data_IF_408605919492
#
_entry.id   IF_408605919492
#
_cell.length_a   1.000
_cell.length_b   1.000
_cell.length_c   1.000
_cell.angle_alpha   90.00
_cell.angle_beta   90.00
_cell.angle_gamma   90.00
#
_symmetry.space_group_name_H-M   'P 1'
#
loop_
_entity.id
_entity.type
_entity.pdbx_description
1 polymer ?
#
# COMPACT_ATOMS: atom_id res chain seq x y z
N UNK A 1 7.21 -8.91 -0.72
CA UNK A 1 6.75 -8.29 0.28
C UNK A 1 6.00 -7.05 0.02
N UNK A 2 4.97 -6.35 0.78
CA UNK A 2 4.49 -5.54 0.69
C UNK A 2 4.83 -4.60 1.24
N UNK A 3 4.85 -3.11 0.61
CA UNK A 3 5.12 -2.16 1.25
C UNK A 3 4.12 -0.74 1.06
N UNK A 4 2.98 -1.25 1.63
CA UNK A 4 2.25 -0.39 2.28
C UNK A 4 2.16 0.71 2.48
N UNK A 5 3.37 0.79 3.80
CA UNK A 5 3.92 2.36 4.35
C UNK A 5 5.01 3.45 3.21
N UNK A 6 5.47 2.00 1.96
CA UNK A 6 6.55 2.80 1.25
C UNK A 6 5.08 3.24 -0.34
N UNK A 7 3.87 2.62 -0.02
CA UNK A 7 2.85 3.29 -1.30
C UNK A 7 2.19 4.40 -0.46
N UNK A 8 1.92 4.59 0.93
CA UNK A 8 1.59 5.88 1.36
C UNK A 8 2.21 6.77 1.23
N UNK A 9 3.24 6.62 1.18
CA UNK A 9 4.28 8.13 1.06
C UNK A 9 4.14 8.34 -0.54
N UNK A 10 4.30 7.49 -1.52
CA UNK A 10 4.35 7.64 -2.98
C UNK A 10 2.82 8.25 -3.13
N UNK A 11 2.05 7.64 -2.38
CA UNK A 11 0.58 8.14 -2.22
C UNK A 11 0.31 9.67 -2.10
N UNK A 12 0.49 9.96 -1.23
CA UNK A 12 0.48 11.65 -0.66
C UNK A 12 1.16 12.48 -1.34
N UNK A 13 2.75 12.17 -1.67
CA UNK A 13 3.14 13.04 -2.76
C UNK A 13 2.79 13.01 -4.01
N UNK A 14 2.19 11.86 -4.80
CA UNK A 14 1.67 11.85 -5.99
C UNK A 14 0.35 12.53 -5.74
N UNK A 15 -0.33 12.57 -4.76
CA UNK A 15 -1.74 13.50 -4.68
C UNK A 15 -1.29 14.57 -5.36
N UNK A 16 -0.17 15.12 -4.52
CA UNK A 16 -0.14 17.24 -4.57
C UNK A 16 0.44 17.10 -6.58
N UNK A 17 0.56 16.15 -7.36
CA UNK A 17 0.87 16.49 -8.71
C UNK A 17 -0.27 16.90 -9.30
N UNK A 18 -1.06 15.73 -8.65
CA UNK A 18 -2.65 15.80 -9.33
C UNK A 18 -3.67 17.18 -9.20
N UNK A 19 -2.98 17.51 -8.55
CA UNK A 19 -4.30 18.89 -8.20
C UNK A 19 -3.86 19.64 -9.24
N UNK A 20 -3.52 20.17 -10.04
CA UNK A 20 -3.09 21.12 -11.07
C UNK A 20 -4.30 20.76 -12.38
N UNK A 21 -4.79 19.95 -12.26
CA UNK A 21 -5.38 19.32 -13.56
C UNK A 21 -7.39 20.35 -13.79
N UNK A 22 -7.44 21.34 -14.36
CA UNK A 22 -8.58 21.29 -15.06
C UNK A 22 -10.00 21.58 -13.77
N UNK A 23 -11.39 22.09 -14.61
CA UNK A 23 -12.01 22.83 -13.83
C UNK A 23 -12.99 22.19 -12.58
N UNK A 24 -12.51 20.92 -11.77
CA UNK A 24 -13.00 20.12 -11.03
C UNK A 24 -13.21 21.18 -9.63
N UNK A 25 -14.33 20.66 -8.90
CA UNK A 25 -14.83 21.68 -7.84
C UNK A 25 -13.90 21.30 -6.70
N UNK A 26 -13.87 21.48 -5.64
CA UNK A 26 -12.59 21.72 -4.75
C UNK A 26 -13.11 20.11 -4.21
N UNK A 27 -14.44 19.87 -3.66
CA UNK A 27 -15.16 18.23 -3.26
C UNK A 27 -14.15 17.39 -4.35
N UNK A 28 -14.30 17.77 -5.62
CA UNK A 28 -13.57 16.48 -6.42
C UNK A 28 -12.04 16.26 -6.34
N UNK A 29 -11.69 17.65 -6.04
CA UNK A 29 -10.52 17.22 -5.93
C UNK A 29 -10.09 16.61 -4.53
N UNK A 30 -10.19 17.26 -3.32
CA UNK A 30 -10.29 16.52 -2.20
C UNK A 30 -10.52 14.75 -2.48
N UNK A 31 -12.03 14.36 -3.34
CA UNK A 31 -12.09 12.83 -3.26
C UNK A 31 -11.26 12.59 -4.26
N UNK A 32 -10.09 13.31 -5.32
CA UNK A 32 -9.01 12.67 -5.99
C UNK A 32 -7.84 12.64 -5.14
N UNK A 33 -7.88 13.40 -4.70
CA UNK A 33 -6.32 12.90 -3.74
C UNK A 33 -6.58 11.81 -2.57
N UNK A 34 -7.68 12.28 -1.61
CA UNK A 34 -8.01 10.52 -1.08
C UNK A 34 -8.00 9.56 -1.54
N UNK A 35 -8.68 9.29 -2.55
CA UNK A 35 -9.07 8.00 -3.44
C UNK A 35 -7.13 7.87 -4.01
N UNK A 36 -6.59 8.76 -4.49
CA UNK A 36 -5.30 8.48 -4.96
C UNK A 36 -4.20 7.66 -3.77
N UNK A 37 -4.43 8.65 -2.58
CA UNK A 37 -3.70 7.87 -1.46
C UNK A 37 -4.51 6.81 -0.90
N UNK A 38 -5.84 6.39 -0.62
CA UNK A 38 -6.09 4.97 -0.17
C UNK A 38 -5.91 3.67 -1.35
N UNK A 39 -6.04 4.61 -2.79
CA UNK A 39 -5.64 3.70 -3.81
C UNK A 39 -4.45 2.76 -3.98
N UNK A 40 -3.57 3.56 -3.57
CA UNK A 40 -1.55 2.89 -3.14
C UNK A 40 -1.40 2.60 -2.36
N UNK A 41 -2.65 1.98 -1.52
CA UNK A 41 -2.87 0.77 -0.31
C UNK A 41 -3.66 -0.16 -0.11
N UNK A 42 -4.72 0.52 -1.04
CA UNK A 42 -5.32 -0.81 -1.23
C UNK A 42 -5.26 -2.19 -1.95
N UNK A 43 -4.66 -2.17 -2.78
CA UNK A 43 -4.67 -3.58 -3.14
C UNK A 43 -4.02 -4.43 -2.45
N UNK A 44 -3.17 -4.65 -1.64
CA UNK A 44 -2.52 -5.30 -0.62
C UNK A 44 -3.30 -6.00 0.29
N UNK A 45 -4.74 -5.51 0.39
CA UNK A 45 -6.21 -6.47 1.31
C UNK A 45 -6.20 -7.28 0.92
N UNK A 46 -5.33 -8.04 -0.48
CA UNK A 46 -5.88 -9.39 -0.67
C UNK A 46 -5.16 -10.22 0.51
N UNK A 47 -4.34 -9.52 0.82
CA UNK A 47 -3.28 -10.30 1.94
C UNK A 47 -4.37 -10.51 3.29
N UNK A 48 -5.38 -9.98 4.04
CA UNK A 48 -5.91 -10.19 4.87
C UNK A 48 -6.78 -12.15 4.46
N UNK A 49 -7.56 -12.00 3.56
CA UNK A 49 -7.85 -13.63 3.47
C UNK A 49 -6.89 -14.71 2.53
N UNK A 50 -5.84 -14.36 2.45
CA UNK A 50 -4.55 -14.96 2.52
C UNK A 50 -3.60 -15.31 3.50
N UNK A 51 -3.66 -14.69 4.69
CA UNK A 51 -2.70 -14.62 5.84
C UNK A 51 -3.27 -16.24 6.18
N UNK A 52 -4.01 -16.79 6.23
CA UNK A 52 -4.17 -18.49 6.83
C UNK A 52 -3.84 -19.42 5.59
N UNK A 53 -3.81 -18.65 4.74
CA UNK A 53 -3.30 -19.45 3.42
C UNK A 53 -1.65 -19.86 3.54
N UNK A 54 -1.07 -19.06 3.81
CA UNK A 54 -0.02 -18.09 4.09
C UNK A 54 0.70 -19.16 5.43
N UNK A 55 0.30 -19.33 6.57
CA UNK A 55 0.52 -20.45 7.22
C UNK A 55 0.74 -21.88 6.68
N UNK A 56 -0.49 -22.19 6.01
CA UNK A 56 -0.67 -23.65 5.39
C UNK A 56 0.38 -23.73 4.22
N UNK A 57 0.21 -22.96 2.97
CA UNK A 57 1.36 -22.97 1.83
C UNK A 57 1.37 -21.70 1.45
N UNK A 58 2.51 -21.01 1.93
CA UNK A 58 3.35 -19.47 1.94
C UNK A 58 3.42 -19.80 -0.11
N UNK A 59 3.88 -20.86 -0.65
CA UNK A 59 3.82 -20.41 -1.88
C UNK A 59 2.51 -20.01 -2.92
N UNK A 60 1.91 -20.74 -2.45
CA UNK A 60 0.16 -20.67 -3.10
C UNK A 60 -0.39 -18.82 -2.50
N UNK A 61 -0.29 -19.07 -1.78
CA UNK A 61 -0.68 -18.14 -0.76
C UNK A 61 0.59 -16.33 -1.48
N UNK A 62 1.31 -16.66 -2.01
CA UNK A 62 2.03 -15.54 -2.54
C UNK A 62 1.91 -16.00 -4.32
N UNK A 63 1.41 -16.62 -4.65
CA UNK A 63 0.84 -16.89 -5.92
C UNK A 63 -0.31 -16.06 -6.61
N UNK A 64 -0.86 -16.38 -5.44
CA UNK A 64 -2.28 -15.78 -5.44
C UNK A 64 -1.93 -13.89 -5.35
N UNK A 65 -1.03 -13.64 -4.21
CA UNK A 65 -0.80 -12.42 -3.78
C UNK A 65 -0.99 -11.76 -5.29
N UNK A 66 -1.04 -10.38 -5.60
CA UNK A 66 -0.56 -9.64 -6.95
C UNK A 66 -0.77 -9.92 -7.86
N UNK A 67 -2.42 -10.75 -7.91
CA UNK A 67 -3.30 -11.32 -9.19
C UNK A 67 -3.95 -10.24 -9.37
N UNK A 68 -5.18 -10.61 -8.77
CA UNK A 68 -6.16 -9.89 -8.79
C UNK A 68 -6.54 -8.82 -8.43
N UNK A 69 -6.19 -8.37 -7.29
CA UNK A 69 -6.06 -6.83 -6.82
C UNK A 69 -5.30 -6.16 -6.95
N UNK A 70 -4.55 -6.54 -8.10
CA UNK A 70 -2.94 -5.80 -8.93
C UNK A 70 -3.17 -5.78 -10.00
N UNK A 71 -4.32 -5.67 -10.60
CA UNK A 71 -4.38 -5.71 -11.74
C UNK A 71 -5.12 -4.33 -12.70
N UNK A 72 -4.88 -4.28 -13.42
CA UNK A 72 -5.34 -3.20 -14.67
C UNK A 72 -6.60 -3.27 -14.62
N UNK A 73 -7.30 -4.70 -14.70
CA UNK A 73 -8.90 -4.73 -14.49
C UNK A 73 -9.42 -4.46 -13.08
N UNK A 74 -8.99 -4.58 -11.96
CA UNK A 74 -9.53 -4.35 -10.97
C UNK A 74 -9.26 -2.90 -11.10
N UNK A 75 -8.54 -2.04 -11.60
CA UNK A 75 -8.24 -0.45 -11.18
C UNK A 75 -9.65 -0.18 -12.25
N UNK A 76 -9.75 -0.51 -13.16
CA UNK A 76 -11.34 -0.33 -13.99
C UNK A 76 -12.37 -0.23 -13.21
N UNK A 77 -12.78 -1.85 -12.74
CA UNK A 77 -13.79 -2.39 -12.23
C UNK A 77 -14.03 -1.39 -11.14
N UNK A 78 -12.97 -0.59 -9.97
CA UNK A 78 -12.97 -0.06 -8.74
C UNK A 78 -13.41 1.70 -9.71
N UNK A 79 -12.85 2.12 -10.64
CA UNK A 79 -13.16 3.56 -11.27
C UNK A 79 -14.48 2.67 -11.68
N UNK A 80 -15.45 2.41 -12.68
CA UNK A 80 -16.67 2.08 -12.73
C UNK A 80 -17.75 1.95 -11.68
N UNK A 81 -17.57 0.86 -10.76
CA UNK A 81 -18.19 1.09 -9.71
C UNK A 81 -18.37 2.63 -8.61
N UNK A 82 -17.41 3.47 -8.76
CA UNK A 82 -17.40 4.27 -8.05
C UNK A 82 -17.99 5.98 -8.51
N UNK A 83 -17.48 5.52 -9.82
CA UNK A 83 -18.18 6.78 -11.34
C UNK A 83 -20.00 6.64 -11.35
N UNK A 84 -20.09 5.13 -11.40
CA UNK A 84 -21.94 4.65 -11.36
C UNK A 84 -22.15 5.19 -9.69
N UNK A 85 -21.84 5.19 -8.80
CA UNK A 85 -22.21 6.08 -7.63
C UNK A 85 -21.92 7.52 -7.64
N UNK A 86 -21.54 8.11 -8.98
CA UNK A 86 -21.36 9.43 -8.78
C UNK A 86 -20.85 10.62 -8.22
N UNK A 87 -19.49 9.71 -7.77
CA UNK A 87 -18.43 10.02 -7.59
C UNK A 87 -16.98 10.05 -7.98
N UNK A 88 -16.86 10.74 -9.51
CA UNK A 88 -15.82 10.61 -10.92
C UNK A 88 -14.30 11.18 -10.07
N UNK A 89 -14.32 12.33 -8.78
CA UNK A 89 -12.79 12.47 -8.48
C UNK A 89 -12.56 10.84 -7.69
N UNK A 90 -13.38 10.23 -6.86
CA UNK A 90 -12.79 9.20 -5.84
C UNK A 90 -12.74 8.26 -6.78
N UNK A 91 -13.70 7.87 -7.50
CA UNK A 91 -13.33 6.70 -8.53
C UNK A 91 -11.93 6.84 -9.37
N UNK A 92 -11.53 8.18 -10.34
CA UNK A 92 -10.48 8.40 -11.10
C UNK A 92 -8.96 8.15 -9.89
N UNK A 93 -9.44 8.69 -8.26
CA UNK A 93 -8.34 9.07 -7.74
C UNK A 93 -7.62 7.52 -7.15
N UNK A 94 -9.33 6.67 -6.93
CA UNK A 94 -8.70 5.28 -6.39
C UNK A 94 -8.09 4.24 -7.54
N UNK A 95 -8.83 4.66 -8.43
CA UNK A 95 -8.44 3.74 -9.77
C UNK A 95 -6.84 4.12 -10.31
N UNK A 96 -6.18 5.22 -10.47
CA UNK A 96 -4.90 5.92 -10.64
C UNK A 96 -4.02 5.28 -9.56
N UNK A 97 -4.53 5.40 -8.42
CA UNK A 97 -3.64 4.82 -7.09
C UNK A 97 -3.33 3.66 -7.13
N UNK A 98 -4.21 2.83 -7.61
CA UNK A 98 -4.16 1.16 -8.12
C UNK A 98 -3.14 1.16 -8.75
N UNK A 99 -2.97 1.49 -9.80
CA UNK A 99 -2.11 1.39 -11.24
C UNK A 99 -0.73 2.16 -11.07
N UNK A 100 -0.72 2.95 -10.07
CA UNK A 100 0.60 3.53 -9.54
C UNK A 100 1.33 2.65 -8.48
N UNK A 101 0.48 2.10 -7.74
CA UNK A 101 0.27 0.82 -6.62
C UNK A 101 1.25 -0.17 -7.60
N UNK A 102 0.56 -0.55 -8.42
CA UNK A 102 1.33 -2.05 -9.24
C UNK A 102 2.35 -1.49 -10.46
N UNK A 103 2.24 -0.47 -10.66
CA UNK A 103 3.93 0.13 -11.32
C UNK A 103 4.96 0.09 -10.58
N UNK A 104 4.22 0.83 -9.32
CA UNK A 104 6.04 0.78 -8.34
C UNK A 104 6.00 -0.15 -7.58
N UNK A 105 4.91 -1.27 -7.82
CA UNK A 105 4.95 -3.01 -7.04
C UNK A 105 5.85 -3.53 -8.52
N UNK A 106 5.79 -3.27 -9.91
CA UNK A 106 6.93 -3.87 -10.94
C UNK A 106 7.86 -3.07 -11.18
N UNK A 107 8.51 -2.47 -10.18
CA UNK A 107 9.31 -1.25 -10.05
C UNK A 107 10.17 -1.71 -8.66
N UNK A 108 9.91 -2.24 -7.91
CA UNK A 108 10.81 -2.13 -6.99
C UNK A 108 11.35 -3.93 -6.08
N UNK A 109 9.80 -4.59 -6.90
CA UNK A 109 9.06 -6.08 -6.29
C UNK A 109 10.14 -7.34 -7.68
N UNK A 110 10.62 -8.45 -7.01
CA UNK A 110 11.45 -9.37 -7.52
C UNK A 110 10.45 -10.68 -7.66
N UNK A 111 9.11 -10.90 -7.85
CA UNK A 111 8.24 -11.49 -7.90
C UNK A 111 8.09 -11.10 -9.42
N UNK A 112 7.63 -10.09 -9.45
CA UNK A 112 6.61 -9.21 -10.70
C UNK A 112 5.07 -9.52 -10.27
N UNK A 113 4.52 -8.95 -10.82
CA UNK A 113 2.86 -8.27 -10.50
C UNK A 113 2.28 -8.72 -12.00
N UNK A 114 0.92 -9.67 -11.53
CA UNK A 114 -0.28 -10.07 -12.70
C UNK A 114 -0.89 -8.69 -13.47
N UNK A 115 -0.40 -7.89 -13.80
CA UNK A 115 -0.54 -6.63 -14.46
C UNK A 115 -2.24 -7.00 -15.11
N UNK A 116 -1.72 -7.91 -16.05
CA UNK A 116 -3.21 -7.99 -16.84
C UNK A 116 -3.74 -9.69 -16.66
N UNK A 117 -3.80 -9.66 -15.72
CA UNK A 117 -5.04 -10.62 -14.85
C UNK A 117 -6.78 -10.27 -15.48
N UNK A 118 -7.38 -11.04 -16.53
CA UNK A 118 -7.11 -13.02 -15.91
C UNK A 118 -6.49 -13.33 -17.39
N UNK A 119 -6.28 -12.97 -17.76
CA UNK A 119 -5.27 -13.20 -19.16
C UNK A 119 -4.26 -14.27 -19.16
N UNK A 120 -3.54 -13.98 -17.83
CA UNK A 120 -3.15 -15.98 -17.64
C UNK A 120 -3.62 -17.02 -17.59
N UNK A 121 -4.85 -16.82 -16.80
CA UNK A 121 -5.69 -17.86 -16.91
C UNK A 121 -6.16 -18.01 -18.55
N UNK A 122 -5.81 -17.72 -19.39
CA UNK A 122 -5.93 -18.27 -20.95
C UNK A 122 -4.78 -18.53 -21.75
N UNK A 123 -3.83 -18.48 -20.84
CA UNK A 123 -1.95 -18.97 -21.23
C UNK A 123 -1.28 -17.86 -22.10
N UNK A 124 -2.06 -16.48 -21.75
CA UNK A 124 -1.69 -15.46 -22.53
C UNK A 124 -0.79 -15.19 -21.41
N UNK A 125 0.33 -14.15 -22.04
CA UNK A 125 1.69 -13.29 -20.78
C UNK A 125 0.97 -12.42 -19.84
N UNK A 126 0.72 -12.28 -18.63
CA UNK A 126 0.10 -11.58 -18.17
C UNK A 126 0.85 -10.69 -16.72
N UNK A 127 1.94 -11.51 -16.81
CA UNK A 127 2.98 -11.05 -15.42
C UNK A 127 3.95 -10.64 -16.04
N UNK A 128 3.94 -9.12 -15.31
CA UNK A 128 5.40 -8.69 -15.66
C UNK A 128 6.74 -8.65 -14.46
N UNK A 129 7.92 -8.88 -14.50
CA UNK A 129 9.08 -8.90 -13.72
C UNK A 129 10.38 -8.38 -14.72
N UNK A 130 10.35 -7.10 -13.69
CA UNK A 130 11.29 -6.15 -14.15
C UNK A 130 12.93 -7.40 -13.92
N UNK A 131 13.10 -8.19 -12.53
CA UNK A 131 13.29 -8.51 -11.89
C UNK A 131 14.33 -9.90 -12.13
N UNK A 132 13.46 -11.03 -12.62
CA UNK A 132 13.65 -12.05 -12.77
C UNK A 132 14.46 -13.12 -12.43
N UNK A 133 15.82 -12.29 -13.06
CA UNK A 133 16.73 -12.97 -13.09
C UNK A 133 17.62 -12.53 -11.91
N UNK A 134 17.13 -11.81 -10.91
CA UNK A 134 17.90 -11.42 -9.51
C UNK A 134 17.82 -11.75 -8.44
N UNK A 135 18.65 -12.56 -7.94
CA UNK A 135 18.44 -13.02 -6.91
C UNK A 135 18.86 -12.30 -5.66
N UNK A 136 17.90 -12.51 -4.91
CA UNK A 136 18.21 -11.30 -3.40
C UNK A 136 18.77 -12.78 -1.95
N UNK A 137 19.52 -12.14 -1.39
CA UNK A 137 20.08 -13.44 0.13
C UNK A 137 18.80 -13.19 0.99
N UNK A 138 18.38 -14.11 1.51
CA UNK A 138 17.16 -14.05 2.61
C UNK A 138 17.30 -13.00 3.51
N UNK A 139 19.06 -12.35 4.02
CA UNK A 139 18.66 -11.45 5.21
C UNK A 139 18.13 -10.09 4.46
N UNK A 140 18.79 -9.91 2.98
CA UNK A 140 18.15 -8.44 2.39
C UNK A 140 16.60 -8.53 2.29
N UNK A 141 16.10 -10.12 2.05
CA UNK A 141 14.80 -9.70 1.65
C UNK A 141 14.32 -9.50 3.34
N UNK A 142 14.72 -9.82 4.62
CA UNK A 142 14.23 -9.66 5.69
C UNK A 142 14.70 -8.03 5.87
N UNK A 143 15.52 -7.59 5.69
CA UNK A 143 15.70 -6.21 6.30
C UNK A 143 14.63 -5.54 5.29
N UNK A 144 14.64 -5.54 4.12
CA UNK A 144 13.25 -5.30 2.78
C UNK A 144 12.08 -5.03 4.10
N UNK A 145 11.67 -6.37 4.49
CA UNK A 145 10.84 -6.36 5.55
C UNK A 145 10.37 -5.75 6.39
N UNK A 146 11.64 -6.00 7.40
CA UNK A 146 12.09 -4.31 8.28
C UNK A 146 11.58 -3.08 8.08
N UNK A 147 12.19 -2.81 6.64
CA UNK A 147 12.28 -1.29 6.69
C UNK A 147 10.57 -0.91 6.18
N UNK A 148 9.87 -1.95 5.92
CA UNK A 148 8.28 -1.73 5.69
C UNK A 148 7.55 -0.81 7.34
N UNK A 149 8.08 -1.45 8.39
CA UNK A 149 7.69 -0.64 9.33
C UNK A 149 8.64 0.81 9.51
N UNK A 150 9.75 1.22 9.28
CA UNK A 150 10.25 2.56 8.36
C UNK A 150 9.49 3.34 7.85
N UNK A 151 9.02 2.86 7.02
CA UNK A 151 8.37 3.46 5.76
C UNK A 151 6.82 3.56 6.23
N UNK A 152 6.09 2.84 7.25
CA UNK A 152 5.05 3.18 7.89
C UNK A 152 4.85 4.42 9.23
N UNK A 153 6.19 4.36 9.45
CA UNK A 153 6.57 5.55 10.82
C UNK A 153 6.89 7.05 9.87
N UNK A 154 7.35 7.01 8.64
CA UNK A 154 7.33 7.94 7.83
C UNK A 154 6.15 8.78 7.03
N UNK A 155 5.27 7.47 6.54
CA UNK A 155 4.02 7.75 6.46
C UNK A 155 3.21 8.74 7.10
N UNK A 156 3.28 8.60 8.54
CA UNK A 156 2.57 8.84 9.35
C UNK A 156 2.95 9.75 10.48
N UNK A 157 4.42 10.09 9.99
CA UNK A 157 5.08 11.51 10.26
C UNK A 157 4.69 12.53 9.31
N UNK A 158 4.77 12.88 7.86
CA UNK A 158 4.23 13.21 6.88
C UNK A 158 2.80 13.30 7.11
N UNK A 159 1.56 12.67 7.40
CA UNK A 159 0.45 12.66 8.07
C UNK A 159 0.37 14.28 9.13
N UNK A 160 1.07 13.52 10.40
CA UNK A 160 1.08 14.32 11.17
C UNK A 160 1.29 16.00 10.84
N UNK A 161 2.39 15.80 10.47
CA UNK A 161 3.34 17.60 9.62
C UNK A 161 1.93 18.32 9.07
N UNK A 162 1.27 17.60 7.99
CA UNK A 162 0.22 18.12 7.01
C UNK A 162 -0.94 18.59 7.79
N UNK A 163 -1.09 17.66 8.82
CA UNK A 163 -2.22 18.00 9.92
C UNK A 163 -2.08 19.07 10.63
N UNK A 164 -0.61 19.14 11.45
CA UNK A 164 -0.26 20.01 12.03
C UNK A 164 -0.05 21.71 11.46
N UNK A 165 0.12 21.65 9.97
CA UNK A 165 -0.11 22.89 9.19
C UNK A 165 -1.07 23.32 8.87
N UNK A 166 -2.43 22.35 8.93
CA UNK A 166 -3.00 22.81 8.47
C UNK A 166 -4.59 23.35 9.48
N UNK A 167 -3.96 23.00 10.44
CA UNK A 167 -4.47 22.61 11.81
C UNK A 167 -5.96 22.16 12.04
N UNK A 168 -5.76 20.93 11.04
CA UNK A 168 -7.16 19.85 11.09
C UNK A 168 -6.23 18.65 11.46
N UNK A 169 -7.73 17.56 12.22
CA UNK A 169 -7.62 16.51 12.58
C UNK A 169 -6.67 16.42 13.95
N UNK A 170 -6.49 17.89 14.55
CA UNK A 170 -5.98 18.07 16.01
C UNK A 170 -5.98 17.13 17.20
N UNK A 171 -6.95 16.48 17.30
CA UNK A 171 -7.73 15.68 18.21
C UNK A 171 -7.18 13.96 18.25
N UNK A 172 -6.46 13.69 16.60
CA UNK A 172 -6.13 12.43 16.56
C UNK A 172 -4.88 12.63 16.29
N UNK A 173 -4.31 13.61 16.27
CA UNK A 173 -2.55 13.59 16.58
C UNK A 173 -2.02 12.97 17.87
N UNK A 174 -2.27 12.77 19.48
CA UNK A 174 -1.71 12.20 20.18
C UNK A 174 -1.72 10.70 20.00
N UNK A 175 -2.49 10.03 19.25
CA UNK A 175 -2.66 9.01 18.66
C UNK A 175 -1.82 8.55 17.54
N UNK A 176 -1.76 9.49 16.79
CA UNK A 176 -0.91 9.01 15.29
C UNK A 176 0.51 9.08 15.95
N UNK A 177 0.99 10.26 17.19
CA UNK A 177 2.48 10.24 17.19
C UNK A 177 2.76 8.50 18.32
N UNK A 178 1.59 8.20 19.00
CA UNK A 178 1.84 6.41 19.44
C UNK A 178 1.67 5.58 18.51
N UNK A 179 1.04 5.94 17.34
CA UNK A 179 1.17 4.99 16.05
C UNK A 179 2.20 5.02 15.69
N UNK A 180 2.75 5.92 15.50
CA UNK A 180 4.11 6.85 14.78
C UNK A 180 5.59 6.01 15.84
N UNK A 181 5.19 6.61 17.35
CA UNK A 181 6.45 5.67 18.04
C UNK A 181 6.74 4.15 17.96
N UNK A 182 5.17 3.50 18.03
CA UNK A 182 5.10 2.20 17.59
C UNK A 182 5.63 1.57 16.11
N UNK A 183 6.23 1.96 15.33
CA UNK A 183 7.07 1.92 13.83
C UNK A 183 8.64 2.03 14.74
N UNK A 184 8.66 3.18 14.91
CA UNK A 184 9.87 3.03 14.76
C UNK A 184 10.39 1.73 16.21
N UNK A 185 9.64 1.45 17.35
CA UNK A 185 9.74 0.17 18.08
C UNK A 185 9.87 -0.67 17.00
N UNK A 186 8.93 -0.81 16.38
CA UNK A 186 8.82 -2.38 15.47
C UNK A 186 9.72 -2.70 14.46
N UNK A 187 10.52 -1.28 13.65
CA UNK A 187 11.35 -1.26 12.98
C UNK A 187 12.85 -1.86 13.85
N UNK A 188 13.05 -1.43 14.67
CA UNK A 188 14.37 -1.90 15.77
C UNK A 188 14.25 -3.66 15.78
N UNK A 189 12.85 -3.55 16.59
CA UNK A 189 12.60 -5.43 16.45
C UNK A 189 12.76 -6.38 15.38
N UNK A 190 12.22 -5.48 14.20
CA UNK A 190 12.21 -6.43 12.94
C UNK A 190 13.54 -6.41 12.51
N UNK A 191 14.17 -5.20 12.45
CA UNK A 191 15.52 -5.19 12.14
C UNK A 191 16.51 -6.61 13.05
N UNK A 192 16.58 -6.08 14.30
CA UNK A 192 17.25 -7.52 15.01
C UNK A 192 17.00 -8.60 14.47
N UNK A 193 15.42 -9.15 14.17
CA UNK A 193 14.99 -10.13 13.73
C UNK A 193 14.97 -10.72 12.61
N UNK A 194 15.37 -10.02 11.46
CA UNK A 194 15.98 -10.29 10.51
C UNK A 194 17.12 -10.75 10.25
N UNK A 195 18.39 -10.39 11.64
CA UNK A 195 19.57 -10.49 11.37
C UNK A 195 19.65 -12.20 12.04
N UNK A 196 18.77 -12.27 12.83
CA UNK A 196 18.70 -13.37 13.95
C UNK A 196 17.92 -14.41 13.38
N UNK A 197 17.02 -14.27 12.72
CA UNK A 197 15.91 -15.61 12.23
C UNK A 197 16.36 -15.91 10.53
N UNK A 198 16.01 -17.44 10.61
CA UNK A 198 15.83 -17.75 9.18
C UNK A 198 14.76 -17.21 8.56
N UNK A 199 15.09 -16.93 7.04
CA UNK A 199 14.18 -16.16 6.32
C UNK A 199 12.56 -16.43 6.31
N UNK A 200 12.70 -17.58 6.39
CA UNK A 200 11.09 -18.23 6.77
C UNK A 200 10.05 -17.54 7.87
N UNK A 201 11.45 -18.12 9.36
CA UNK A 201 10.27 -17.55 10.18
C UNK A 201 10.31 -16.44 10.26
N UNK A 202 11.00 -15.33 9.40
CA UNK A 202 10.93 -13.85 9.96
C UNK A 202 9.60 -13.51 8.86
N UNK A 203 9.86 -14.12 7.95
CA UNK A 203 8.57 -14.20 6.77
C UNK A 203 7.19 -14.15 7.32
N UNK A 204 6.86 -14.97 8.17
CA UNK A 204 5.97 -15.98 9.17
C UNK A 204 5.60 -14.74 9.87
N UNK A 205 6.46 -14.40 10.81
CA UNK A 205 6.09 -13.19 11.63
C UNK A 205 5.96 -11.87 11.03
N UNK A 206 6.71 -11.97 10.32
CA UNK A 206 6.46 -10.63 9.55
C UNK A 206 5.02 -10.22 8.96
N UNK A 207 4.85 -11.25 8.34
CA UNK A 207 3.41 -11.14 7.73
C UNK A 207 2.04 -11.13 8.28
N UNK A 208 2.06 -12.16 8.84
CA UNK A 208 1.08 -12.23 10.17
C UNK A 208 0.85 -10.66 10.83
N UNK A 209 2.04 -10.13 11.37
CA UNK A 209 1.83 -8.50 12.00
C UNK A 209 1.47 -7.93 10.87
N UNK A 210 1.88 -7.85 9.80
CA UNK A 210 1.91 -7.26 8.52
C UNK A 210 0.21 -6.79 8.23
N UNK A 211 -0.33 -8.17 8.13
CA UNK A 211 -1.57 -8.15 7.41
C UNK A 211 -2.58 -8.47 8.15
N UNK A 212 -2.11 -8.72 9.36
CA UNK A 212 -3.39 -8.24 10.69
C UNK A 212 -3.53 -7.13 11.31
N UNK A 213 -2.47 -6.30 11.25
CA UNK A 213 -2.57 -4.92 12.30
C UNK A 213 -2.31 -4.11 11.38
N UNK A 214 -0.91 -4.12 10.47
CA UNK A 214 -0.32 -2.89 10.27
C UNK A 214 -0.79 -2.35 9.19
N UNK A 215 -1.38 -3.37 7.95
CA UNK A 215 -2.10 -2.58 6.66
C UNK A 215 -3.88 -2.52 7.28
N UNK A 216 -4.46 -2.83 8.44
CA UNK A 216 -5.59 -2.60 8.48
C UNK A 216 -5.19 -0.90 9.22
N UNK A 217 -4.56 -0.67 10.20
CA UNK A 217 -3.95 -0.17 11.11
C UNK A 217 -4.15 1.42 9.88
N UNK A 218 -3.20 1.27 9.08
CA UNK A 218 -2.79 2.22 7.99
C UNK A 218 -3.97 2.54 7.33
N UNK A 219 -4.71 1.68 6.31
CA UNK A 219 -6.25 2.20 6.11
C UNK A 219 -7.22 2.65 7.46
N UNK A 220 -6.98 2.56 8.18
CA UNK A 220 -7.78 3.28 9.53
C UNK A 220 -7.10 4.64 9.69
N UNK A 221 -6.12 5.25 9.68
CA UNK A 221 -5.33 5.89 9.66
C UNK A 221 -5.59 6.95 8.47
N UNK A 222 -5.51 6.29 7.10
CA UNK A 222 -5.47 7.08 5.52
C UNK A 222 -7.29 7.97 5.73
N UNK A 223 -8.44 7.16 6.43
CA UNK A 223 -9.57 7.31 6.28
C UNK A 223 -9.94 8.47 7.54
N UNK A 224 -8.91 8.55 8.69
CA UNK A 224 -8.97 9.41 9.52
C UNK A 224 -8.30 10.43 9.20
N UNK A 225 -7.59 10.76 8.47
CA UNK A 225 -6.68 11.75 8.28
C UNK A 225 -7.44 12.26 6.65
N UNK A 226 -8.10 11.70 6.12
CA UNK A 226 -9.07 12.23 5.07
C UNK A 226 -9.25 13.89 5.05
N UNK A 227 -9.44 14.13 6.00
CA UNK A 227 -9.66 16.08 5.56
C UNK A 227 -7.98 16.64 5.67
N UNK A 228 -7.15 15.85 6.11
CA UNK A 228 -5.56 16.17 5.59
C UNK A 228 -5.24 16.05 4.82
N UNK A 229 -5.59 14.48 3.87
CA UNK A 229 -5.36 14.52 2.54
C UNK A 229 -5.83 15.04 1.62
N UNK A 230 -7.42 15.20 1.61
CA UNK A 230 -7.90 16.74 0.38
C UNK A 230 -7.22 17.85 0.43
N UNK A 231 -6.88 18.21 1.02
CA UNK A 231 -6.22 19.45 1.39
C UNK A 231 -4.68 19.71 0.96
N UNK A 232 -3.92 18.28 0.99
CA UNK A 232 -2.62 18.52 0.52
C UNK A 232 -2.45 18.55 -0.72
#
# INVERSE_FOLDING_TARGET
>A
MAQSGFHGIIGVYGSRALAGSGAASAREKGDLKFGFVLGNIVPDVDLLPLVLLYLYDSRLAMSMHRTFTHSLLMAAAVYFVFAARRRPGLALGLAAGMVLHDLVDVAVWFSGVDLLWPLGLLGLPSTVNLWANLHIPGVVGSLLGAADYLAYGIYFVVLRRAALRQETCLSFLPRLRLYTGLQWVLTAIFVVLALMLSHSLFNVLHYALFTLVMLPLAIYITVKMRPVIEVI
#
